data_IF_679926727863
#
_entry.id   IF_679926727863
#
_cell.length_a   1.000
_cell.length_b   1.000
_cell.length_c   1.000
_cell.angle_alpha   90.00
_cell.angle_beta   90.00
_cell.angle_gamma   90.00
#
_symmetry.space_group_name_H-M   'P 1'
#
loop_
_entity.id
_entity.type
_entity.pdbx_description
1 polymer ?
#
# COMPACT_ATOMS: atom_id res chain seq x y z
N UNK A 1 -26.53 -21.30 3.29
CA UNK A 1 -24.76 -20.64 2.03
C UNK A 1 -24.17 -19.69 3.12
N UNK A 2 -23.85 -19.62 4.42
CA UNK A 2 -23.39 -18.50 4.77
C UNK A 2 -22.38 -17.93 3.92
N UNK A 3 -22.11 -16.73 3.91
CA UNK A 3 -20.67 -15.91 3.37
C UNK A 3 -19.86 -16.05 4.65
N UNK A 4 -18.31 -15.96 3.95
CA UNK A 4 -17.47 -16.10 5.29
C UNK A 4 -17.20 -14.00 5.59
N UNK A 5 -16.61 -13.83 6.89
CA UNK A 5 -16.93 -12.85 7.15
C UNK A 5 -15.77 -12.09 6.13
N UNK A 6 -15.36 -10.98 5.62
CA UNK A 6 -14.54 -10.45 4.81
C UNK A 6 -12.94 -10.53 4.87
N UNK A 7 -12.17 -10.73 6.19
CA UNK A 7 -11.08 -11.15 6.69
C UNK A 7 -10.59 -12.33 6.45
N UNK A 8 -11.47 -13.44 6.43
CA UNK A 8 -11.31 -14.46 6.30
C UNK A 8 -10.53 -14.97 4.44
N UNK A 9 -11.26 -14.21 3.43
CA UNK A 9 -10.62 -14.49 2.37
C UNK A 9 -9.31 -13.72 1.79
N UNK A 10 -9.13 -12.83 2.29
CA UNK A 10 -7.79 -12.45 2.02
C UNK A 10 -6.31 -13.49 2.74
N UNK A 11 -6.73 -14.00 4.20
CA UNK A 11 -5.90 -14.83 4.15
C UNK A 11 -5.13 -16.00 3.60
N UNK A 12 -5.83 -16.93 3.22
CA UNK A 12 -5.25 -17.95 2.51
C UNK A 12 -4.45 -18.37 1.11
N UNK A 13 -4.07 -16.81 0.47
CA UNK A 13 -3.54 -16.32 -0.55
C UNK A 13 -2.03 -16.33 -0.49
N UNK A 14 -1.24 -16.66 1.16
CA UNK A 14 -0.16 -15.69 1.16
C UNK A 14 0.57 -17.20 2.09
N UNK A 15 0.89 -17.80 1.33
CA UNK A 15 2.30 -19.16 1.89
C UNK A 15 3.47 -19.29 1.34
N UNK A 16 4.35 -18.08 1.26
CA UNK A 16 5.79 -18.22 1.08
C UNK A 16 6.25 -16.74 1.08
N UNK A 17 7.42 -16.61 1.96
CA UNK A 17 8.34 -15.31 2.27
C UNK A 17 9.23 -15.37 1.67
N UNK A 18 9.02 -15.16 0.54
CA UNK A 18 10.95 -14.26 -0.15
C UNK A 18 11.08 -13.46 0.45
N UNK A 19 11.96 -12.88 1.45
CA UNK A 19 12.55 -11.66 2.22
C UNK A 19 13.07 -10.80 0.75
N UNK A 20 12.54 -10.17 0.44
CA UNK A 20 13.23 -8.99 -1.06
C UNK A 20 13.28 -7.65 -0.03
N UNK A 21 14.64 -7.25 -0.26
CA UNK A 21 15.63 -6.30 0.13
C UNK A 21 14.82 -5.28 -0.88
N UNK A 22 14.41 -4.20 0.11
CA UNK A 22 13.24 -3.05 -0.86
C UNK A 22 14.69 -1.88 -1.33
N UNK A 23 15.42 -1.87 -2.03
CA UNK A 23 16.21 -0.57 -2.62
C UNK A 23 15.85 -0.09 -3.25
N UNK A 24 14.68 1.22 -2.55
CA UNK A 24 14.05 2.70 -3.56
C UNK A 24 14.58 3.07 -3.96
N UNK A 25 15.33 3.13 -5.08
CA UNK A 25 16.01 4.38 -5.99
C UNK A 25 15.02 5.30 -6.42
N UNK A 26 14.64 6.22 -5.24
CA UNK A 26 14.17 7.96 -6.34
C UNK A 26 15.08 9.06 -5.14
N UNK A 27 15.83 9.43 -5.40
CA UNK A 27 16.96 10.11 -4.87
C UNK A 27 16.87 11.67 -5.68
N UNK A 28 15.97 12.17 -6.15
CA UNK A 28 15.58 13.52 -6.95
C UNK A 28 15.35 14.68 -5.61
N UNK A 29 16.76 15.49 -5.23
CA UNK A 29 17.05 16.87 -5.18
C UNK A 29 16.17 17.35 -3.64
N UNK A 30 16.38 16.71 -2.60
CA UNK A 30 16.94 17.35 -1.37
C UNK A 30 17.93 17.73 -0.90
N UNK A 31 18.25 18.81 -0.18
CA UNK A 31 19.66 18.66 0.41
C UNK A 31 19.44 17.38 1.51
N UNK A 32 20.36 16.53 1.65
CA UNK A 32 20.29 15.13 2.15
C UNK A 32 20.65 15.68 3.79
N UNK A 33 19.74 15.68 4.52
CA UNK A 33 19.87 16.01 6.03
C UNK A 33 20.20 14.53 6.86
N UNK A 34 21.34 14.85 7.64
CA UNK A 34 21.78 13.42 8.30
C UNK A 34 20.97 12.76 8.60
N UNK A 35 20.58 11.29 8.51
CA UNK A 35 19.29 10.21 8.29
C UNK A 35 18.85 10.59 10.21
N UNK A 36 20.13 10.97 11.37
CA UNK A 36 19.51 11.00 12.29
C UNK A 36 19.00 12.10 12.89
N UNK A 37 18.76 13.03 11.82
CA UNK A 37 18.53 14.63 12.07
C UNK A 37 16.67 14.54 11.58
N UNK A 38 16.65 13.38 10.79
CA UNK A 38 15.09 12.98 10.05
C UNK A 38 14.50 12.57 10.93
N UNK A 39 14.80 11.87 11.71
CA UNK A 39 14.15 10.62 12.90
C UNK A 39 14.42 11.50 14.21
N UNK A 40 15.21 12.55 14.11
CA UNK A 40 14.82 13.83 15.02
C UNK A 40 13.48 14.17 14.92
N UNK A 41 13.26 15.13 13.73
CA UNK A 41 12.67 15.88 13.35
C UNK A 41 11.05 15.50 13.34
N UNK A 42 11.51 13.66 12.43
CA UNK A 42 10.03 12.98 12.46
C UNK A 42 9.43 12.46 14.06
N UNK A 43 9.93 12.44 14.92
CA UNK A 43 9.86 12.43 16.50
C UNK A 43 8.99 13.30 16.97
N UNK A 44 10.09 14.88 16.47
CA UNK A 44 9.30 15.98 17.10
C UNK A 44 8.12 16.54 16.48
N UNK A 45 7.68 16.46 15.49
CA UNK A 45 6.75 16.69 14.49
C UNK A 45 5.81 15.55 14.91
N UNK A 46 4.65 15.23 15.25
CA UNK A 46 3.74 14.39 15.46
C UNK A 46 3.31 14.02 14.17
N UNK A 47 4.47 14.47 13.19
CA UNK A 47 3.41 14.18 11.38
C UNK A 47 2.90 12.35 11.37
N UNK A 48 1.83 12.55 10.65
CA UNK A 48 1.64 11.37 10.61
C UNK A 48 2.61 10.81 9.43
N UNK A 49 2.93 9.22 9.13
CA UNK A 49 3.65 8.88 8.54
C UNK A 49 2.86 8.46 6.82
N UNK A 50 3.82 9.20 5.65
CA UNK A 50 3.33 9.06 4.62
C UNK A 50 3.43 8.13 3.69
N UNK A 51 2.72 7.68 3.20
CA UNK A 51 2.81 6.30 1.85
C UNK A 51 3.29 7.14 0.77
N UNK A 52 3.90 6.70 -0.39
CA UNK A 52 4.01 7.26 -1.92
C UNK A 52 4.33 6.17 -2.66
N UNK A 53 2.78 6.30 -3.21
CA UNK A 53 2.88 5.36 -4.09
C UNK A 53 3.02 5.70 -5.44
N UNK A 54 4.18 5.58 -6.42
CA UNK A 54 4.39 5.96 -7.47
C UNK A 54 3.60 5.15 -8.82
N UNK A 55 3.61 6.37 -9.94
CA UNK A 55 2.77 5.35 -11.03
C UNK A 55 3.45 4.23 -11.40
N UNK A 56 2.52 3.23 -11.52
CA UNK A 56 3.56 1.55 -12.34
C UNK A 56 2.56 0.81 -13.31
N UNK A 57 1.42 0.95 -13.23
CA UNK A 57 0.45 0.45 -14.57
C UNK A 57 0.49 -0.99 -13.92
N UNK A 58 0.97 -2.15 -14.67
CA UNK A 58 0.89 -3.72 -13.66
C UNK A 58 1.28 -3.24 -12.21
N UNK A 59 2.15 -2.87 -12.00
CA UNK A 59 2.97 -2.67 -10.69
C UNK A 59 2.05 -2.54 -9.74
N UNK A 60 0.73 -1.95 -9.53
CA UNK A 60 -0.20 -1.65 -9.12
C UNK A 60 -0.17 -2.83 -8.23
N UNK A 61 -0.10 -4.38 -8.55
CA UNK A 61 -0.45 -5.36 -7.68
C UNK A 61 0.76 -5.86 -6.68
N UNK A 62 1.68 -5.13 -7.10
CA UNK A 62 2.93 -5.47 -6.02
C UNK A 62 2.68 -4.24 -4.72
N UNK A 63 2.04 -2.68 -5.25
CA UNK A 63 1.94 -1.66 -3.89
C UNK A 63 0.75 -2.64 -3.63
N UNK A 64 -0.07 -2.99 -4.21
CA UNK A 64 -1.48 -3.80 -3.27
C UNK A 64 -0.87 -4.54 -2.17
N UNK A 65 0.21 -6.17 -2.57
CA UNK A 65 0.90 -6.37 -1.90
C UNK A 65 1.38 -5.80 -0.87
N UNK A 66 1.93 -5.00 -1.09
CA UNK A 66 3.04 -3.88 0.66
C UNK A 66 1.71 -3.80 1.45
N UNK A 67 0.10 -3.12 0.94
CA UNK A 67 -0.20 -2.55 1.62
C UNK A 67 -1.11 -3.87 2.39
N UNK A 68 -1.21 -5.01 1.91
CA UNK A 68 -2.03 -5.91 2.66
C UNK A 68 -1.46 -6.05 3.46
N UNK A 69 0.06 -6.27 3.20
CA UNK A 69 1.24 -7.21 4.16
C UNK A 69 1.41 -6.19 5.56
N UNK A 70 1.15 -4.58 5.21
CA UNK A 70 1.20 -3.78 6.50
C UNK A 70 0.32 -3.99 7.33
N UNK A 71 -1.42 -4.08 6.37
CA UNK A 71 -2.62 -4.64 7.36
C UNK A 71 -2.46 -5.21 8.09
N UNK A 72 -1.86 -6.75 7.46
CA UNK A 72 -1.67 -7.86 8.27
C UNK A 72 -0.97 -7.84 9.49
N UNK A 73 0.44 -6.98 9.21
CA UNK A 73 1.07 -7.10 10.45
C UNK A 73 0.47 -6.25 11.37
N UNK A 74 -0.42 -5.53 11.27
CA UNK A 74 -1.11 -4.96 12.92
C UNK A 74 -0.86 -3.52 11.93
N UNK A 75 -0.79 -2.84 11.27
CA UNK A 75 -0.12 -1.44 11.20
C UNK A 75 -1.57 -0.84 10.39
N UNK A 76 -1.79 0.50 11.49
CA UNK A 76 -2.58 1.23 11.24
C UNK A 76 -2.53 1.93 10.50
N UNK A 77 -2.62 1.46 9.19
CA UNK A 77 -2.98 2.56 8.10
C UNK A 77 -3.51 3.61 7.88
N UNK A 78 -4.59 3.97 8.37
CA UNK A 78 -5.18 5.14 8.66
C UNK A 78 -4.62 6.30 8.94
N UNK A 79 -4.11 6.42 10.02
CA UNK A 79 -2.80 6.58 10.77
C UNK A 79 -1.83 7.75 9.75
N UNK A 80 -1.63 7.08 8.22
CA UNK A 80 -0.48 7.85 7.37
C UNK A 80 -1.47 8.07 6.15
N UNK A 81 -0.84 9.48 5.89
CA UNK A 81 -1.07 10.27 4.79
C UNK A 81 -0.53 9.33 3.83
N UNK A 82 -1.55 9.26 2.32
CA UNK A 82 -1.28 8.98 1.35
C UNK A 82 -1.33 9.80 -0.05
N UNK A 83 -0.18 9.58 -1.18
CA UNK A 83 -0.19 9.92 -2.10
C UNK A 83 0.00 8.73 -2.94
N UNK A 84 -0.84 9.19 -4.57
CA UNK A 84 0.05 8.85 -5.44
C UNK A 84 -0.22 9.15 -6.38
N UNK A 85 0.35 8.19 -7.76
CA UNK A 85 0.11 9.08 -9.30
C UNK A 85 -0.28 7.40 -10.22
N UNK A 86 -1.47 8.17 -10.63
CA UNK A 86 -1.86 6.76 -12.39
C UNK A 86 -2.50 5.42 -11.51
N UNK A 87 -1.80 4.38 -11.63
CA UNK A 87 -1.60 3.10 -10.81
C UNK A 87 -1.83 3.29 -9.27
N UNK A 88 -0.64 4.13 -8.96
CA UNK A 88 -0.29 4.32 -7.96
C UNK A 88 -1.54 5.14 -6.68
N UNK A 89 -2.28 6.07 -7.66
CA UNK A 89 -3.24 7.05 -6.98
C UNK A 89 -4.24 5.99 -6.82
N UNK A 90 -4.58 4.71 -7.68
CA UNK A 90 -5.47 3.64 -7.26
C UNK A 90 -5.39 3.16 -5.83
N UNK A 91 -4.08 2.85 -5.80
CA UNK A 91 -3.45 1.94 -4.82
C UNK A 91 -3.70 2.97 -3.25
N UNK A 92 -3.24 4.27 -3.57
CA UNK A 92 -3.25 5.36 -2.43
C UNK A 92 -5.16 4.93 -1.85
N UNK A 93 -6.13 5.65 -3.23
CA UNK A 93 -7.16 5.60 -2.44
C UNK A 93 -8.12 4.01 -1.91
N UNK A 94 -7.80 3.09 -2.69
CA UNK A 94 -7.79 1.66 -2.04
C UNK A 94 -7.19 1.56 -0.65
N UNK A 95 -6.09 1.91 -0.39
CA UNK A 95 -5.36 1.87 0.83
C UNK A 95 -6.25 2.90 1.94
N UNK A 96 -6.09 3.65 1.80
CA UNK A 96 -7.14 5.01 2.64
C UNK A 96 -8.27 4.24 3.02
N UNK A 97 -9.27 4.00 1.66
CA UNK A 97 -10.79 3.50 2.28
C UNK A 97 -10.58 2.50 2.71
N UNK A 98 -9.91 1.44 3.64
CA UNK A 98 -9.84 -0.09 3.77
C UNK A 98 -10.76 -1.03 2.46
N UNK A 99 -10.09 -0.88 1.72
CA UNK A 99 -11.14 -1.94 0.49
C UNK A 99 -9.99 -3.29 0.20
N UNK A 100 -10.58 -3.95 0.27
CA UNK A 100 -9.91 -5.60 -0.26
C UNK A 100 -9.31 -5.29 -1.77
N UNK A 101 -7.91 -5.02 -2.04
CA UNK A 101 -7.59 -5.18 -3.20
C UNK A 101 -8.08 -6.10 -4.33
N UNK A 102 -8.22 -7.64 -3.84
CA UNK A 102 -9.04 -8.77 -4.58
C UNK A 102 -10.16 -8.19 -4.54
N UNK A 103 -11.13 -7.83 -4.04
CA UNK A 103 -12.43 -7.43 -4.17
C UNK A 103 -12.55 -5.87 -5.26
N UNK A 104 -11.52 -5.39 -5.10
CA UNK A 104 -11.63 -4.13 -6.19
C UNK A 104 -10.61 -4.72 -7.76
N UNK A 105 -10.04 -6.01 -7.54
CA UNK A 105 -9.59 -6.55 -8.64
C UNK A 105 -11.09 -7.37 -9.57
N UNK A 106 -11.58 -7.67 -9.08
CA UNK A 106 -12.67 -8.78 -9.56
C UNK A 106 -13.70 -8.21 -10.13
N UNK A 107 -13.95 -6.68 -9.33
CA UNK A 107 -14.61 -5.68 -9.78
C UNK A 107 -14.49 -4.97 -11.11
N UNK A 108 -13.24 -4.78 -11.14
CA UNK A 108 -12.38 -4.38 -12.35
C UNK A 108 -12.41 -5.19 -13.69
N UNK A 109 -12.25 -6.34 -13.21
CA UNK A 109 -12.10 -7.77 -14.28
C UNK A 109 -13.81 -7.80 -14.51
N UNK A 110 -14.61 -7.40 -14.02
CA UNK A 110 -16.21 -7.68 -14.06
C UNK A 110 -16.47 -6.55 -15.22
N UNK A 111 -16.07 -5.05 -15.09
CA UNK A 111 -16.40 -4.23 -15.76
C UNK A 111 -15.67 -4.55 -17.18
N UNK A 112 -14.59 -4.74 -17.21
CA UNK A 112 -13.42 -5.05 -18.26
C UNK A 112 -14.72 -6.12 -19.13
N UNK A 113 -15.31 -7.19 -18.59
CA UNK A 113 -16.27 -8.19 -19.51
C UNK A 113 -17.22 -7.15 -19.96
N UNK A 114 -17.95 -6.19 -19.14
CA UNK A 114 -19.67 -5.62 -19.56
C UNK A 114 -19.02 -4.81 -20.40
N UNK A 115 -17.75 -3.88 -20.90
CA UNK A 115 -17.50 -3.17 -21.63
C UNK A 115 -17.48 -3.49 -23.03
#
# INVERSE_FOLDING_TARGET
PRYPPPSAACASASSNPTRYDFNVQQQNNYPNPNRGDLDRIALANNDPPHLIFPGGGLFFYWQAGIVTYLRQAGYDLRRCTMSGASAGSLTATLAATDVCFANATDAALRIGRDA
#
